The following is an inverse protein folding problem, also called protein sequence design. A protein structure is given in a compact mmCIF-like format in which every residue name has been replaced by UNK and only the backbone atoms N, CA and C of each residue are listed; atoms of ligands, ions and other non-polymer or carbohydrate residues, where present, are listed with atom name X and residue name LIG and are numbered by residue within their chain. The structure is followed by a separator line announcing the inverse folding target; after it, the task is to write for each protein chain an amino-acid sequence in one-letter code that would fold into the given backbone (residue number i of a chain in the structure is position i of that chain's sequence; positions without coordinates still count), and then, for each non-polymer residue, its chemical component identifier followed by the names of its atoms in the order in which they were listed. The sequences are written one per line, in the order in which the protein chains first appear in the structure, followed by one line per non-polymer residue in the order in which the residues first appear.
data_IF_646181185016
#
_entry.id   IF_646181185016
#
_cell.length_a   1.000
_cell.length_b   1.000
_cell.length_c   1.000
_cell.angle_alpha   90.00
_cell.angle_beta   90.00
_cell.angle_gamma   90.00
#
_symmetry.space_group_name_H-M   'P 1'
#
loop_
_entity.id
_entity.type
_entity.pdbx_description
1 polymer ?
#
# COMPACT_ATOMS: atom_id res chain seq x y z
N UNK A 1 10.30 -9.76 12.77
CA UNK A 1 8.95 -10.37 11.63
C UNK A 1 9.17 -10.64 10.57
N UNK A 2 8.45 -11.60 10.23
CA UNK A 2 8.99 -12.53 8.95
C UNK A 2 8.74 -11.35 7.62
N UNK A 3 9.51 -11.64 6.66
CA UNK A 3 9.50 -10.96 5.25
C UNK A 3 7.71 -11.36 4.95
N UNK A 4 7.29 -10.77 4.14
CA UNK A 4 6.11 -10.86 3.39
C UNK A 4 6.40 -12.71 2.73
N UNK A 5 6.18 -13.07 2.72
CA UNK A 5 6.37 -14.35 1.58
C UNK A 5 5.70 -13.84 0.35
N UNK A 6 4.99 -12.76 -0.37
CA UNK A 6 4.23 -12.03 -1.66
C UNK A 6 4.51 -10.56 -1.53
N UNK A 7 4.93 -9.78 -2.45
CA UNK A 7 4.71 -8.32 -2.29
C UNK A 7 4.59 -8.04 -3.54
N UNK A 8 3.48 -7.10 -3.74
CA UNK A 8 2.64 -6.30 -4.44
C UNK A 8 2.78 -4.72 -4.54
N UNK A 9 3.00 -4.26 -5.89
CA UNK A 9 3.62 -3.00 -6.10
C UNK A 9 2.26 -2.54 -7.05
N UNK A 10 1.58 -1.29 -6.31
CA UNK A 10 0.28 -1.47 -6.95
C UNK A 10 0.53 -0.55 -8.33
N UNK A 11 1.28 -0.27 -8.94
CA UNK A 11 1.09 0.47 -9.78
C UNK A 11 0.46 0.05 -11.23
N UNK A 12 -1.13 -0.24 -10.82
CA UNK A 12 -2.09 -1.14 -11.99
C UNK A 12 -2.28 0.40 -12.95
N UNK A 13 -2.10 1.48 -12.61
CA UNK A 13 -2.42 2.94 -13.28
C UNK A 13 -1.27 3.86 -12.63
N UNK A 14 -1.01 5.29 -13.45
CA UNK A 14 -0.08 5.80 -13.43
C UNK A 14 -0.24 6.40 -12.19
N UNK A 15 1.11 6.53 -11.72
CA UNK A 15 0.76 6.31 -9.94
C UNK A 15 0.36 8.54 -9.90
N UNK A 16 0.03 8.61 -8.95
CA UNK A 16 -0.22 9.94 -8.30
C UNK A 16 0.89 10.42 -7.36
N UNK A 17 0.66 11.31 -6.44
CA UNK A 17 1.72 11.27 -5.33
C UNK A 17 2.37 10.31 -4.89
N UNK A 18 3.91 10.54 -4.58
CA UNK A 18 4.62 11.52 -4.71
C UNK A 18 5.55 11.57 -6.78
N UNK A 19 4.91 10.68 -7.08
CA UNK A 19 6.08 10.72 -8.38
C UNK A 19 5.54 10.99 -9.82
N UNK A 20 3.95 10.79 -9.51
CA UNK A 20 3.43 10.59 -11.23
C UNK A 20 3.72 10.41 -12.46
N UNK A 21 4.33 9.30 -11.86
CA UNK A 21 4.29 8.32 -13.07
C UNK A 21 3.78 7.62 -13.79
N UNK A 22 4.10 7.53 -15.35
CA UNK A 22 3.43 6.79 -15.93
C UNK A 22 3.94 5.65 -16.38
N UNK A 23 5.24 5.31 -16.12
CA UNK A 23 6.03 4.30 -16.80
C UNK A 23 5.94 2.92 -15.77
N UNK A 24 5.98 3.19 -14.84
CA UNK A 24 6.37 2.46 -13.56
C UNK A 24 5.16 1.37 -14.23
N UNK A 25 5.05 0.24 -13.88
CA UNK A 25 4.09 -0.74 -14.05
C UNK A 25 3.64 -1.91 -12.68
N UNK A 26 2.97 -1.99 -12.23
CA UNK A 26 2.11 -2.83 -11.30
C UNK A 26 3.04 -4.54 -11.21
N UNK A 27 3.18 -4.78 -10.29
CA UNK A 27 4.12 -5.80 -10.18
C UNK A 27 4.26 -7.07 -8.78
N UNK A 28 4.18 -8.32 -9.00
CA UNK A 28 3.75 -8.98 -7.81
C UNK A 28 5.14 -10.29 -7.90
N UNK A 29 5.73 -10.27 -6.52
CA UNK A 29 6.93 -10.70 -6.25
C UNK A 29 6.61 -11.84 -5.29
N UNK A 30 7.00 -12.85 -5.35
CA UNK A 30 6.97 -14.03 -4.22
C UNK A 30 6.16 -14.94 -4.88
N UNK A 31 5.22 -14.88 -5.59
CA UNK A 31 3.66 -15.36 -6.09
C UNK A 31 4.36 -17.14 -6.30
N UNK A 32 3.31 -18.29 -5.75
CA UNK A 32 3.71 -19.83 -5.88
C UNK A 32 2.68 -20.02 -6.39
N UNK A 33 2.51 -21.30 -7.34
CA UNK A 33 1.04 -22.24 -7.12
C UNK A 33 0.17 -22.65 -5.90
N UNK A 34 0.98 -22.73 -4.49
CA UNK A 34 0.96 -22.78 -3.24
C UNK A 34 -0.04 -21.20 -3.06
N UNK A 35 0.17 -20.66 -3.29
CA UNK A 35 -0.41 -18.84 -2.76
C UNK A 35 -1.55 -18.93 -3.04
N UNK A 36 -2.39 -18.15 -1.95
CA UNK A 36 -3.85 -18.71 -1.54
C UNK A 36 -4.37 -17.14 -1.93
N UNK A 37 -5.70 -17.28 -2.37
CA UNK A 37 -6.19 -15.93 -2.53
C UNK A 37 -6.16 -15.20 -1.79
N UNK A 38 -6.63 -15.42 -0.28
CA UNK A 38 -6.18 -14.12 0.81
C UNK A 38 -4.93 -13.96 1.26
N UNK A 39 -3.77 -14.44 1.01
CA UNK A 39 -2.72 -14.04 0.46
C UNK A 39 -2.33 -13.02 -0.26
N UNK A 40 -2.89 -13.25 -1.31
CA UNK A 40 -2.63 -12.23 -2.51
C UNK A 40 -3.18 -11.09 -2.36
N UNK A 41 -4.66 -10.93 -2.25
CA UNK A 41 -5.14 -9.59 -1.17
C UNK A 41 -4.44 -9.32 0.05
N UNK A 42 -3.68 -10.19 0.77
CA UNK A 42 -3.50 -9.19 1.65
C UNK A 42 -2.36 -9.03 0.95
N UNK A 43 -1.05 -8.92 0.43
CA UNK A 43 0.17 -8.42 0.10
C UNK A 43 -0.44 -7.62 -0.61
N UNK A 44 -1.76 -7.39 -1.92
CA UNK A 44 -1.73 -6.05 -2.26
C UNK A 44 -2.43 -5.26 -1.50
N UNK A 45 -3.06 -5.24 -0.06
CA UNK A 45 -3.34 -4.33 0.75
C UNK A 45 -2.03 -3.96 1.51
N UNK A 46 -1.27 -4.39 1.84
CA UNK A 46 0.40 -4.03 2.30
C UNK A 46 0.77 -3.31 1.84
N UNK A 47 0.55 -3.25 0.54
CA UNK A 47 1.44 -2.81 -0.77
C UNK A 47 0.67 -0.83 -0.91
N UNK A 48 -0.81 -1.27 -0.91
CA UNK A 48 -0.89 0.14 -0.80
C UNK A 48 -0.80 0.73 0.61
N UNK A 49 -0.80 0.17 1.69
CA UNK A 49 -0.48 0.40 3.06
C UNK A 49 1.15 1.44 3.10
N UNK A 50 2.00 0.61 2.21
CA UNK A 50 3.46 0.92 2.01
C UNK A 50 3.29 2.30 1.26
N UNK A 51 2.42 2.51 0.35
CA UNK A 51 2.56 3.83 -0.76
C UNK A 51 1.89 5.07 -0.46
N UNK A 52 0.76 4.64 1.58
CA UNK A 52 0.50 5.91 2.22
C UNK A 52 1.68 5.82 3.17
N UNK A 53 2.17 5.33 3.36
CA UNK A 53 3.61 5.08 4.35
C UNK A 53 4.46 6.72 3.97
N UNK A 54 5.20 5.97 2.26
CA UNK A 54 6.16 6.61 2.13
C UNK A 54 5.63 8.19 1.68
N UNK A 55 4.08 8.23 1.42
CA UNK A 55 3.97 9.68 0.85
C UNK A 55 3.67 10.66 2.66
N UNK A 56 3.21 9.94 3.63
CA UNK A 56 3.47 10.41 4.76
C UNK A 56 4.48 11.23 5.25
N UNK A 57 6.07 10.07 5.49
CA UNK A 57 7.29 10.17 5.09
C UNK A 57 8.21 11.31 4.15
N UNK A 58 7.74 11.48 3.17
CA UNK A 58 7.71 12.41 2.13
C UNK A 58 7.31 14.04 2.45
N UNK A 59 6.05 13.89 2.96
CA UNK A 59 5.74 14.91 3.70
C UNK A 59 6.41 15.57 5.18
N UNK A 60 6.33 14.10 6.22
CA UNK A 60 7.11 14.73 7.55
C UNK A 60 8.54 15.42 7.07
N UNK A 61 9.25 14.38 6.57
CA UNK A 61 10.80 15.51 5.70
C UNK A 61 10.41 16.58 5.01
N UNK A 62 9.64 16.99 4.47
CA UNK A 62 9.21 18.57 3.91
C UNK A 62 8.60 19.48 4.94
N UNK A 63 9.07 18.82 6.26
CA UNK A 63 8.48 20.06 7.70
C UNK A 63 6.96 19.92 8.10
N UNK A 64 6.32 19.24 7.38
CA UNK A 64 4.97 19.19 7.38
C UNK A 64 5.03 18.12 8.61
N UNK A 65 4.43 18.44 9.86
CA UNK A 65 3.33 18.08 11.28
C UNK A 65 2.50 16.90 10.63
N UNK A 66 2.36 15.95 10.50
CA UNK A 66 0.90 15.09 10.78
C UNK A 66 0.53 14.44 12.03
N UNK A 67 -0.78 14.94 12.45
CA UNK A 67 -1.04 14.54 13.91
C UNK A 67 -2.18 13.68 13.87
N UNK A 68 -3.14 13.50 12.17
CA UNK A 68 -4.28 12.67 12.14
C UNK A 68 -4.06 12.33 10.81
N UNK A 69 -4.67 11.38 10.24
CA UNK A 69 -5.14 10.69 8.50
C UNK A 69 -5.96 10.23 8.55
N UNK A 70 -7.40 10.88 7.78
CA UNK A 70 -8.74 10.34 7.85
C UNK A 70 -8.87 9.99 6.37
N UNK A 71 -8.93 8.27 6.55
CA UNK A 71 -9.47 7.39 5.69
C UNK A 71 -11.20 7.76 5.15
N UNK A 72 -10.62 8.56 3.46
CA UNK A 72 -12.10 8.76 3.19
C UNK A 72 -12.25 7.82 1.78
N UNK A 73 -13.40 7.43 1.75
CA UNK A 73 -13.47 6.83 0.05
C UNK A 73 -14.31 4.93 0.75
N UNK A 74 -14.87 4.45 -0.87
CA UNK A 74 -15.15 2.87 -0.44
C UNK A 74 -13.87 1.94 0.13
N UNK A 75 -12.71 2.32 0.23
CA UNK A 75 -11.71 1.84 0.92
C UNK A 75 -11.77 1.54 2.11
N UNK A 76 -12.13 2.45 2.75
CA UNK A 76 -12.16 3.36 3.79
C UNK A 76 -13.51 2.08 5.18
N UNK A 77 -14.55 1.55 4.06
CA UNK A 77 -15.93 0.82 4.33
C UNK A 77 -14.96 -0.48 5.12
N UNK A 78 -13.97 -0.89 4.71
CA UNK A 78 -12.95 -2.39 4.99
C UNK A 78 -12.78 -2.46 6.04
N UNK A 79 -13.33 -3.25 7.02
CA UNK A 79 -12.42 -3.23 8.83
C UNK A 79 -11.22 -4.11 8.64
N UNK A 80 -11.07 -4.88 7.69
CA UNK A 80 -9.32 -5.20 7.49
C UNK A 80 -8.32 -4.31 6.47
N UNK A 81 -9.00 -3.37 6.19
CA UNK A 81 -8.22 -1.82 5.45
C UNK A 81 -7.70 -1.00 6.94
N UNK A 82 -9.10 -1.16 7.45
CA UNK A 82 -8.72 0.24 9.21
C UNK A 82 -7.60 -0.54 9.98
N UNK A 83 -7.76 -1.92 10.36
CA UNK A 83 -6.52 -2.61 11.00
C UNK A 83 -5.25 -2.32 10.65
N UNK A 84 -5.51 -2.97 8.89
CA UNK A 84 -4.22 -2.83 8.41
C UNK A 84 -3.34 -1.76 7.89
N UNK A 85 -4.07 -0.43 8.18
CA UNK A 85 -3.48 0.85 8.09
C UNK A 85 -3.28 1.88 9.67
N UNK A 86 -3.14 0.91 10.79
CA UNK A 86 -3.03 1.07 11.91
C UNK A 86 -1.84 0.23 12.84
N UNK A 87 -1.64 -0.96 12.02
CA UNK A 87 -0.51 -1.94 12.12
C UNK A 87 0.74 -0.75 11.11
#
# INVERSE_FOLDING_TARGET
SKPPGLLVLPYFTPSGTPFFDTETKGAIFGLRLSTRRGEFIRALLEGVAFEMRLNLEILENSGYKINELRSVGGGAKSAIWTQLKAD
#
